data_IF_699542356843
#
_entry.id   IF_699542356843
#
_cell.length_a   1.000
_cell.length_b   1.000
_cell.length_c   1.000
_cell.angle_alpha   90.00
_cell.angle_beta   90.00
_cell.angle_gamma   90.00
#
_symmetry.space_group_name_H-M   'P 1'
#
loop_
_entity.id
_entity.type
_entity.pdbx_description
1 polymer ?
#
# COMPACT_ATOMS: atom_id res chain seq x y z
N UNK A 1 -8.10 17.08 -7.72
CA UNK A 1 -8.48 17.94 -6.78
C UNK A 1 -7.23 18.73 -6.03
N UNK A 2 -6.10 17.73 -5.81
CA UNK A 2 -4.79 18.25 -4.52
C UNK A 2 -3.61 16.88 -5.22
N UNK A 3 -2.51 17.70 -4.79
CA UNK A 3 -1.38 16.87 -5.47
C UNK A 3 0.06 17.44 -4.32
N UNK A 4 0.85 16.57 -3.72
CA UNK A 4 1.82 17.31 -3.34
C UNK A 4 3.31 16.83 -3.86
N UNK A 5 2.73 16.58 -5.75
CA UNK A 5 3.86 16.37 -6.59
C UNK A 5 5.10 17.56 -6.25
N UNK A 6 4.98 18.24 -6.25
CA UNK A 6 5.84 19.89 -5.66
C UNK A 6 6.98 19.07 -4.78
N UNK A 7 6.34 18.66 -3.50
CA UNK A 7 7.41 18.21 -2.84
C UNK A 7 7.69 17.15 -2.48
N UNK A 8 7.39 16.51 -4.12
CA UNK A 8 8.05 14.60 -4.37
C UNK A 8 6.87 13.82 -3.57
N UNK A 9 5.92 13.96 -3.46
CA UNK A 9 5.07 13.27 -2.35
C UNK A 9 5.16 12.89 -1.52
N UNK A 10 6.17 13.94 -0.30
CA UNK A 10 6.20 13.15 0.81
C UNK A 10 5.33 13.62 1.95
N UNK A 11 3.97 13.87 1.55
CA UNK A 11 2.97 14.13 2.62
C UNK A 11 1.71 14.30 1.49
N UNK A 12 0.73 14.23 2.39
CA UNK A 12 -1.07 13.93 1.83
C UNK A 12 -1.20 15.45 2.20
N UNK A 13 -1.74 15.78 1.39
CA UNK A 13 -2.77 17.27 0.73
C UNK A 13 -4.16 17.29 2.16
N UNK A 14 -3.79 18.10 2.66
CA UNK A 14 -5.06 18.35 3.34
C UNK A 14 -6.20 19.54 3.58
N UNK A 15 -5.75 20.65 2.99
CA UNK A 15 -6.42 21.73 2.28
C UNK A 15 -6.47 21.68 1.14
N UNK A 16 -7.44 20.84 0.58
CA UNK A 16 -8.17 20.99 -0.68
C UNK A 16 -9.70 20.63 -0.16
N UNK A 17 -10.58 21.38 -0.91
CA UNK A 17 -12.06 20.88 -1.32
C UNK A 17 -12.45 20.26 -2.82
N UNK A 18 -13.01 19.13 -2.55
CA UNK A 18 -13.78 18.48 -3.67
C UNK A 18 -14.83 19.13 -4.22
N UNK A 19 -15.20 19.46 -5.21
CA UNK A 19 -16.56 20.06 -5.56
C UNK A 19 -17.67 18.94 -5.65
N UNK A 20 -18.15 19.84 -5.39
CA UNK A 20 -19.80 18.89 -5.14
C UNK A 20 -20.49 18.71 -6.63
N UNK A 21 -20.37 18.52 -7.85
CA UNK A 21 -20.50 18.71 -8.85
C UNK A 21 -19.90 17.74 -9.77
N UNK A 22 -18.48 16.97 -9.00
CA UNK A 22 -18.04 16.36 -9.58
C UNK A 22 -18.51 14.41 -9.48
N UNK A 23 -18.51 13.73 -10.84
CA UNK A 23 -18.92 12.45 -11.07
C UNK A 23 -18.54 11.59 -9.62
N UNK A 24 -17.28 11.74 -9.14
CA UNK A 24 -16.42 11.04 -8.30
C UNK A 24 -15.38 11.61 -7.60
N UNK A 25 -14.87 11.29 -6.61
CA UNK A 25 -13.94 11.74 -5.99
C UNK A 25 -12.59 10.32 -5.97
N UNK A 26 -11.70 10.09 -6.70
CA UNK A 26 -10.80 8.94 -7.12
C UNK A 26 -9.41 9.07 -5.73
N UNK A 27 -9.37 8.04 -4.96
CA UNK A 27 -8.52 8.35 -3.98
C UNK A 27 -7.34 7.10 -4.15
N UNK A 28 -6.04 6.72 -3.85
CA UNK A 28 -5.47 5.64 -3.96
C UNK A 28 -5.09 6.02 -2.18
N UNK A 29 -5.33 4.82 -1.35
CA UNK A 29 -5.44 5.01 0.12
C UNK A 29 -3.66 4.76 0.73
N UNK A 30 -3.14 4.11 -0.40
CA UNK A 30 -1.65 3.35 -0.01
C UNK A 30 -0.58 4.04 -1.31
N UNK A 31 0.30 5.23 -1.30
CA UNK A 31 1.31 5.15 -1.67
C UNK A 31 2.34 3.86 -2.16
N UNK A 32 2.44 2.86 -2.64
CA UNK A 32 3.27 2.16 -2.71
C UNK A 32 4.58 2.75 -2.79
N UNK A 33 4.70 4.02 -3.67
CA UNK A 33 6.06 4.40 -4.46
C UNK A 33 6.77 5.54 -3.43
N UNK A 34 5.94 6.25 -2.75
CA UNK A 34 6.28 7.48 -2.17
C UNK A 34 6.29 6.93 -0.62
N UNK A 35 5.32 5.97 -0.27
CA UNK A 35 5.17 5.56 1.30
C UNK A 35 4.48 6.73 2.16
N UNK A 36 3.53 7.35 1.46
CA UNK A 36 2.19 7.59 2.15
C UNK A 36 1.13 6.79 2.07
N UNK A 37 0.15 6.99 3.13
CA UNK A 37 -1.02 6.27 3.42
C UNK A 37 -2.43 7.04 4.26
N UNK A 38 -3.54 6.69 3.53
CA UNK A 38 -4.42 7.33 4.30
C UNK A 38 -5.10 6.26 5.41
N UNK A 39 -4.81 6.77 7.36
CA UNK A 39 -4.98 5.88 8.01
C UNK A 39 -6.45 5.37 8.26
N UNK A 40 -7.40 6.71 7.61
CA UNK A 40 -9.28 6.68 7.92
C UNK A 40 -10.09 6.82 7.13
N UNK A 41 -10.99 6.32 6.71
CA UNK A 41 -11.85 6.32 5.69
C UNK A 41 -12.35 7.86 5.59
N UNK A 42 -11.94 8.70 4.33
CA UNK A 42 -12.56 9.93 4.16
C UNK A 42 -13.75 10.17 4.32
N UNK A 43 -14.87 11.13 4.09
CA UNK A 43 -15.81 11.68 3.54
C UNK A 43 -15.89 12.48 2.86
N UNK A 44 -16.70 12.62 1.70
CA UNK A 44 -16.11 13.43 0.77
C UNK A 44 -18.45 13.81 0.15
N UNK A 45 -18.22 15.07 -0.64
CA UNK A 45 -19.57 15.32 -0.94
C UNK A 45 -20.15 14.67 -2.10
N UNK A 46 -19.21 13.85 -2.90
CA UNK A 46 -19.58 12.94 -4.07
C UNK A 46 -19.31 11.36 -3.82
N UNK A 47 -19.64 10.96 -4.39
CA UNK A 47 -18.89 8.97 -4.47
C UNK A 47 -17.42 9.17 -4.28
N UNK A 48 -16.96 8.13 -3.41
CA UNK A 48 -15.57 7.71 -3.35
C UNK A 48 -14.88 6.53 -4.07
N UNK A 49 -14.42 6.69 -5.04
CA UNK A 49 -13.60 5.35 -5.34
C UNK A 49 -12.70 4.98 -4.83
N UNK A 50 -11.65 4.42 -4.15
CA UNK A 50 -10.88 3.37 -4.16
C UNK A 50 -9.66 3.01 -4.21
N UNK A 51 -8.39 2.85 -5.27
CA UNK A 51 -7.49 2.43 -5.31
C UNK A 51 -6.84 1.43 -4.03
N UNK A 52 -6.91 0.19 -3.24
CA UNK A 52 -6.74 -0.35 -1.81
C UNK A 52 -5.41 -1.38 -2.33
N UNK A 53 -5.17 -1.48 -3.35
CA UNK A 53 -3.99 -2.51 -4.10
C UNK A 53 -3.05 -2.75 -3.06
N UNK A 54 -2.20 -1.96 -2.57
CA UNK A 54 -1.00 -1.89 -1.63
C UNK A 54 -1.83 -1.90 0.28
N UNK A 55 -3.35 -1.80 0.50
CA UNK A 55 -3.20 -1.70 1.86
C UNK A 55 -5.03 -2.63 2.23
N UNK A 56 -5.26 -2.96 0.86
CA UNK A 56 -6.07 -3.83 1.05
C UNK A 56 -6.14 -4.52 2.45
N UNK A 57 -7.32 -5.10 3.28
CA UNK A 57 -7.23 -6.31 4.20
C UNK A 57 -5.91 -6.04 5.51
N UNK A 58 -5.24 -4.61 5.50
CA UNK A 58 -4.26 -3.84 6.93
C UNK A 58 -5.42 -3.37 7.71
N UNK A 59 -6.57 -2.88 7.89
CA UNK A 59 -7.25 -1.97 8.42
C UNK A 59 -8.17 -2.51 8.34
N UNK A 60 -9.47 -2.02 9.29
CA UNK A 60 -10.64 -2.08 9.20
C UNK A 60 -11.24 -0.73 8.23
N UNK A 61 -12.21 -1.11 7.49
CA UNK A 61 -12.41 -0.16 6.18
C UNK A 61 -14.07 0.09 6.47
N UNK A 62 -14.67 0.74 6.47
CA UNK A 62 -16.46 1.30 6.84
C UNK A 62 -16.34 1.08 5.03
N UNK A 63 -16.88 -0.18 4.25
CA UNK A 63 -17.48 -0.18 2.86
C UNK A 63 -18.54 0.59 2.76
N UNK A 64 -19.40 1.34 3.26
CA UNK A 64 -19.97 1.90 2.48
C UNK A 64 -20.11 3.49 2.41
N UNK A 65 -18.88 3.95 2.67
CA UNK A 65 -18.25 5.36 2.52
C UNK A 65 -18.03 4.93 1.11
N UNK A 66 -17.82 3.81 0.40
CA UNK A 66 -17.23 4.09 -0.87
C UNK A 66 -18.42 3.62 -2.29
N UNK A 67 -18.23 4.07 -3.23
CA UNK A 67 -19.29 3.49 -4.47
C UNK A 67 -18.23 2.21 -4.76
N UNK A 68 -17.09 2.35 -5.12
CA UNK A 68 -16.11 1.53 -5.48
C UNK A 68 -14.76 1.44 -4.33
N UNK A 69 -14.28 -0.04 -4.54
CA UNK A 69 -13.32 -0.12 -3.44
C UNK A 69 -12.81 -1.16 -4.76
N UNK A 70 -11.28 -1.00 -5.27
CA UNK A 70 -10.56 -2.15 -6.48
C UNK A 70 -9.03 -2.14 -5.78
N UNK A 71 -8.58 -3.19 -6.14
CA UNK A 71 -7.53 -3.64 -5.97
C UNK A 71 -6.48 -4.74 -6.49
N UNK A 72 -5.17 -4.75 -7.17
CA UNK A 72 -4.40 -5.81 -7.65
C UNK A 72 -4.20 -6.68 -5.94
N UNK A 73 -4.22 -7.93 -6.19
CA UNK A 73 -3.81 -8.99 -5.00
C UNK A 73 -2.32 -8.96 -4.81
N UNK A 74 -1.19 -8.65 -6.03
CA UNK A 74 0.10 -9.05 -5.80
C UNK A 74 0.53 -8.71 -4.79
N UNK A 75 0.02 -7.70 -3.63
CA UNK A 75 1.05 -6.78 -2.83
C UNK A 75 0.38 -7.45 -1.49
N UNK A 76 -0.76 -7.01 -0.97
CA UNK A 76 -1.16 -7.57 0.08
C UNK A 76 -1.98 -9.05 0.61
N UNK A 77 -2.33 -9.34 -0.78
CA UNK A 77 -3.57 -10.31 -1.06
C UNK A 77 -3.42 -12.04 -1.39
N UNK A 78 -2.24 -11.80 -2.63
CA UNK A 78 -2.51 -13.13 -3.54
C UNK A 78 -1.16 -12.65 -4.48
N UNK A 79 -0.22 -13.98 -4.99
CA UNK A 79 0.28 -13.25 -6.38
C UNK A 79 -0.71 -13.05 -7.09
N UNK A 80 0.69 -12.04 -7.98
CA UNK A 80 -0.46 -11.78 -9.22
C UNK A 80 -1.21 -12.27 -10.05
N UNK A 81 -2.11 -11.86 -10.77
CA UNK A 81 -2.97 -12.30 -11.88
C UNK A 81 -4.70 -11.77 -11.13
N UNK A 82 -5.05 -11.49 -10.06
CA UNK A 82 -6.43 -11.37 -9.29
C UNK A 82 -6.35 -10.00 -9.46
N UNK A 83 -7.30 -9.26 -9.74
CA UNK A 83 -7.59 -7.89 -9.13
C UNK A 83 -9.50 -8.17 -8.74
N UNK A 84 -9.21 -7.69 -7.38
CA UNK A 84 -10.87 -7.75 -6.86
C UNK A 84 -11.37 -6.46 -7.08
N UNK A 85 -12.91 -6.35 -7.48
CA UNK A 85 -14.06 -5.25 -7.20
C UNK A 85 -14.75 -5.33 -6.06
N UNK A 86 -14.89 -4.25 -5.51
CA UNK A 86 -16.17 -4.08 -4.57
C UNK A 86 -17.28 -2.92 -4.78
N UNK A 87 -17.97 -3.35 -5.75
CA UNK A 87 -18.97 -2.18 -6.51
C UNK A 87 -20.64 -1.78 -5.49
N UNK A 88 -20.74 -0.57 -5.01
CA UNK A 88 -22.19 -0.66 -4.94
C UNK A 88 -23.31 -0.98 -6.00
N UNK A 89 -24.23 -1.80 -5.88
CA UNK A 89 -25.13 -2.32 -6.79
C UNK A 89 -26.09 -0.94 -7.47
N UNK A 90 -26.01 0.18 -7.02
CA UNK A 90 -26.71 1.22 -7.43
C UNK A 90 -25.96 2.02 -8.41
N UNK A 91 -24.48 2.05 -7.61
CA UNK A 91 -24.20 2.39 -8.86
C UNK A 91 -23.69 1.85 -10.74
N UNK A 92 -24.28 0.30 -10.90
CA UNK A 92 -23.91 0.06 -11.72
C UNK A 92 -25.36 0.55 -13.04
N UNK A 93 -25.43 -0.13 -13.88
CA UNK A 93 -26.38 0.38 -15.15
C UNK A 93 -26.51 2.04 -15.21
N UNK A 94 -25.86 2.84 -14.97
CA UNK A 94 -26.22 4.72 -14.41
C UNK A 94 -25.71 5.48 -15.97
N UNK A 95 -24.94 4.54 -16.82
CA UNK A 95 -23.99 4.71 -18.09
C UNK A 95 -25.11 4.38 -19.22
N UNK A 96 -25.72 5.25 -20.50
CA UNK A 96 -26.14 5.06 -21.37
C UNK A 96 -25.04 4.52 -22.51
N UNK A 97 -24.14 5.07 -22.49
CA UNK A 97 -23.03 5.10 -23.68
C UNK A 97 -22.54 3.54 -23.58
N UNK A 98 -22.04 3.22 -24.86
CA UNK A 98 -21.66 1.26 -25.04
C UNK A 98 -20.51 1.63 -24.14
N UNK A 99 -20.46 0.30 -23.51
CA UNK A 99 -19.82 -0.38 -22.64
C UNK A 99 -19.00 -1.65 -23.10
N UNK A 100 -17.86 -2.10 -23.61
CA UNK A 100 -17.63 -3.03 -24.10
C UNK A 100 -17.65 -4.20 -23.33
N UNK A 101 -18.21 -5.48 -23.65
CA UNK A 101 -18.20 -6.32 -22.91
C UNK A 101 -17.63 -6.84 -21.18
N UNK A 102 -15.98 -6.40 -21.18
CA UNK A 102 -15.19 -6.86 -20.72
C UNK A 102 -15.06 -5.89 -19.62
N UNK A 103 -15.27 -4.53 -19.67
CA UNK A 103 -15.56 -3.49 -18.85
C UNK A 103 -16.71 -3.30 -18.48
N UNK A 104 -17.62 -3.82 -18.58
CA UNK A 104 -18.77 -3.73 -17.74
C UNK A 104 -19.20 -4.42 -16.45
N UNK A 105 -19.16 -4.27 -15.52
CA UNK A 105 -19.37 -5.19 -14.49
C UNK A 105 -20.08 -5.82 -14.35
N UNK A 106 -21.06 -5.63 -14.81
CA UNK A 106 -22.76 -6.62 -14.83
C UNK A 106 -22.54 -7.57 -15.63
N UNK A 107 -21.40 -7.93 -16.56
CA UNK A 107 -20.70 -9.02 -17.21
C UNK A 107 -20.06 -10.07 -16.29
N UNK A 108 -19.60 -9.71 -15.42
CA UNK A 108 -18.67 -10.58 -14.36
C UNK A 108 -19.61 -10.92 -13.36
N UNK A 109 -20.42 -9.72 -13.07
CA UNK A 109 -21.60 -10.78 -12.01
C UNK A 109 -22.28 -11.72 -12.32
N UNK A 110 -22.73 -11.45 -13.53
CA UNK A 110 -23.81 -12.37 -13.96
C UNK A 110 -22.97 -14.21 -14.34
N UNK A 111 -21.80 -13.55 -14.53
CA UNK A 111 -20.90 -14.57 -14.88
C UNK A 111 -20.07 -15.27 -13.54
N UNK A 112 -20.46 -14.94 -12.40
CA UNK A 112 -20.22 -15.29 -10.85
C UNK A 112 -18.14 -14.78 -10.96
N UNK A 113 -18.16 -13.85 -11.40
CA UNK A 113 -16.59 -13.66 -11.66
C UNK A 113 -15.86 -14.69 -12.33
N UNK A 114 -16.29 -15.46 -13.19
CA UNK A 114 -15.52 -16.13 -14.06
C UNK A 114 -16.81 -16.38 -15.69
N UNK A 115 -16.87 -15.33 -16.50
CA UNK A 115 -17.48 -14.98 -17.85
C UNK A 115 -16.25 -15.37 -18.54
N UNK A 116 -15.12 -15.39 -18.42
CA UNK A 116 -13.70 -16.52 -18.72
C UNK A 116 -12.70 -17.35 -18.02
N UNK A 117 -12.26 -18.21 -17.99
CA UNK A 117 -11.48 -19.00 -17.32
C UNK A 117 -10.38 -18.42 -16.06
N UNK A 118 -10.78 -18.96 -15.02
CA UNK A 118 -10.20 -17.64 -13.88
C UNK A 118 -8.93 -18.01 -13.76
N UNK A 119 -7.97 -16.85 -13.04
CA UNK A 119 -6.27 -17.18 -12.68
C UNK A 119 -6.57 -17.84 -11.56
N UNK A 120 -7.12 -19.68 -11.09
CA UNK A 120 -7.50 -20.64 -10.40
C UNK A 120 -6.26 -20.67 -9.19
N UNK A 121 -4.68 -20.47 -9.50
CA UNK A 121 -3.99 -20.29 -8.50
C UNK A 121 -4.11 -19.45 -7.73
N UNK A 122 -3.75 -18.23 -8.19
CA UNK A 122 -4.07 -16.85 -7.29
C UNK A 122 -5.14 -17.06 -6.69
N UNK A 123 -6.05 -17.21 -7.05
CA UNK A 123 -7.83 -17.27 -6.69
C UNK A 123 -7.65 -17.93 -5.28
N UNK A 124 -7.27 -19.02 -5.50
CA UNK A 124 -6.63 -20.08 -4.17
C UNK A 124 -5.79 -19.29 -3.29
N UNK A 125 -4.62 -18.91 -4.00
CA UNK A 125 -3.94 -18.10 -2.68
C UNK A 125 -4.64 -17.18 -1.81
N UNK A 126 -4.99 -16.68 -2.66
CA UNK A 126 -5.92 -15.07 -1.82
C UNK A 126 -7.22 -15.75 -0.74
N UNK A 127 -7.88 -16.79 -1.30
CA UNK A 127 -8.58 -17.91 -0.10
C UNK A 127 -7.71 -18.14 1.29
N UNK A 128 -6.41 -18.67 0.81
CA UNK A 128 -5.76 -18.92 1.88
C UNK A 128 -5.10 -17.99 2.83
N UNK A 129 -4.98 -16.91 1.94
CA UNK A 129 -4.31 -15.79 2.56
C UNK A 129 -6.00 -14.44 3.71
N UNK A 130 -6.74 -14.99 2.99
CA UNK A 130 -7.83 -14.40 3.82
C UNK A 130 -8.68 -15.22 4.86
N UNK A 131 -8.26 -17.04 4.99
CA UNK A 131 -7.88 -17.85 5.74
C UNK A 131 -7.72 -17.35 6.90
N UNK A 132 -6.46 -16.83 6.61
CA UNK A 132 -5.08 -17.01 7.79
C UNK A 132 -5.69 -15.70 8.28
N UNK A 133 -5.84 -14.32 7.64
CA UNK A 133 -6.08 -13.42 8.40
C UNK A 133 -7.35 -13.57 9.44
N UNK A 134 -8.39 -14.42 8.86
CA UNK A 134 -9.49 -14.78 9.37
C UNK A 134 -9.38 -15.31 11.16
N UNK A 135 -8.23 -16.59 10.77
CA UNK A 135 -8.21 -17.34 11.63
C UNK A 135 -6.58 -16.50 12.90
N UNK A 136 -5.97 -15.36 12.39
CA UNK A 136 -5.26 -14.48 12.85
C UNK A 136 -5.88 -13.07 13.46
N UNK A 137 -6.89 -13.26 14.09
CA UNK A 137 -7.91 -11.94 14.46
C UNK A 137 -8.06 -10.81 14.19
N UNK A 138 -8.06 -11.18 12.69
CA UNK A 138 -9.17 -10.39 11.67
C UNK A 138 -8.38 -9.14 11.28
N UNK A 139 -8.64 -7.86 10.33
CA UNK A 139 -8.15 -6.98 10.00
C UNK A 139 -7.66 -6.02 10.94
N UNK A 140 -8.45 -5.70 12.22
CA UNK A 140 -8.07 -5.33 13.09
C UNK A 140 -6.48 -5.93 13.48
N UNK A 141 -6.56 -6.90 14.15
CA UNK A 141 -5.09 -7.43 14.16
C UNK A 141 -4.39 -7.17 13.26
N UNK A 142 -4.59 -7.08 12.02
CA UNK A 142 -3.56 -7.38 10.82
C UNK A 142 -2.63 -5.58 10.99
N UNK A 143 -4.12 -4.77 11.66
CA UNK A 143 -3.98 -3.27 11.63
C UNK A 143 -2.60 -3.07 12.55
N UNK A 144 -2.56 -3.84 14.07
CA UNK A 144 -2.27 -3.56 15.02
C UNK A 144 -0.77 -4.05 14.84
N UNK A 145 -0.64 -5.04 14.06
CA UNK A 145 0.90 -6.24 13.32
C UNK A 145 1.67 -4.71 12.47
N UNK A 146 0.62 -4.46 11.16
CA UNK A 146 1.18 -3.65 10.82
C UNK A 146 1.90 -2.18 11.14
N UNK A 147 0.94 -1.54 11.92
CA UNK A 147 1.83 -0.38 12.91
C UNK A 147 2.48 -0.97 13.56
N UNK A 148 3.06 -1.78 14.66
CA UNK A 148 3.84 -2.68 15.09
C UNK A 148 5.47 -2.24 14.51
N UNK A 149 5.34 -3.09 13.12
CA UNK A 149 6.28 -3.46 12.54
C UNK A 149 6.64 -1.69 11.91
N UNK A 150 5.96 -0.72 11.49
CA UNK A 150 5.96 0.14 10.69
C UNK A 150 6.50 1.14 11.83
N UNK A 151 6.36 1.27 13.29
CA UNK A 151 6.75 2.15 14.29
C UNK A 151 8.41 1.79 14.55
N UNK A 152 8.81 0.40 14.78
CA UNK A 152 9.80 -0.04 15.10
C UNK A 152 11.06 0.00 13.85
N UNK A 153 10.60 -0.07 12.40
CA UNK A 153 11.37 0.47 11.67
C UNK A 153 11.69 2.12 11.94
N UNK A 154 10.66 2.85 11.36
CA UNK A 154 10.60 4.16 11.26
C UNK A 154 11.61 4.88 12.38
N UNK A 155 11.40 4.18 13.89
CA UNK A 155 12.29 4.61 15.10
C UNK A 155 13.62 4.68 14.88
N UNK A 156 14.01 3.58 13.77
CA UNK A 156 15.04 2.96 13.91
C UNK A 156 15.33 4.33 12.61
N UNK A 157 15.12 4.44 11.59
CA UNK A 157 15.08 5.05 10.60
C UNK A 157 15.05 6.55 10.67
N UNK A 158 14.86 6.90 11.83
CA UNK A 158 14.56 8.43 12.67
C UNK A 158 15.50 8.44 13.63
N UNK A 159 16.26 7.51 14.35
CA UNK A 159 17.86 7.40 15.02
C UNK A 159 19.04 7.17 14.54
N UNK A 160 19.13 6.69 12.99
CA UNK A 160 19.90 6.24 13.02
C UNK A 160 20.46 7.57 11.92
N UNK A 161 21.95 7.51 12.24
CA UNK A 161 22.43 8.94 11.57
C UNK A 161 23.01 8.91 10.12
N UNK A 162 22.65 7.60 9.68
CA UNK A 162 22.68 7.57 8.17
C UNK A 162 21.75 7.91 6.86
N UNK A 163 19.88 7.70 7.93
CA UNK A 163 18.98 7.44 7.34
C UNK A 163 18.21 8.53 7.43
N UNK A 164 17.24 9.03 6.72
CA UNK A 164 16.03 9.57 7.16
C UNK A 164 14.80 8.85 5.95
N UNK A 165 13.45 9.28 6.62
CA UNK A 165 12.40 8.87 6.16
C UNK A 165 11.79 9.70 4.75
N UNK A 166 11.18 9.46 4.13
CA UNK A 166 11.07 10.69 2.52
C UNK A 166 9.45 11.03 2.89
N UNK A 167 9.01 10.05 3.93
CA UNK A 167 7.91 11.15 4.23
C UNK A 167 7.76 12.06 5.78
N UNK A 168 7.91 13.61 5.33
CA UNK A 168 7.64 14.32 6.23
C UNK A 168 6.91 14.10 7.36
N UNK A 169 6.06 14.45 6.84
CA UNK A 169 4.79 14.47 7.95
C UNK A 169 4.48 12.79 8.74
N UNK A 170 4.77 12.45 10.08
CA UNK A 170 4.81 11.41 10.44
C UNK A 170 3.52 10.37 10.74
N UNK A 171 2.69 11.38 10.07
CA UNK A 171 1.03 11.12 10.30
C UNK A 171 0.75 10.57 9.16
N UNK A 172 1.37 10.80 8.12
CA UNK A 172 1.13 10.50 6.71
C UNK A 172 1.59 9.34 6.57
N UNK A 173 2.85 8.87 7.38
CA UNK A 173 3.85 7.85 7.01
C UNK A 173 3.11 6.40 6.77
N UNK A 174 3.07 5.84 5.83
CA UNK A 174 2.77 4.25 5.19
C UNK A 174 3.28 2.75 6.53
N UNK A 175 2.19 2.19 6.82
CA UNK A 175 2.50 0.98 7.48
C UNK A 175 2.43 -0.37 6.59
N UNK A 176 2.45 -0.04 5.57
CA UNK A 176 3.08 -1.01 4.61
C UNK A 176 3.98 -1.14 3.51
N UNK A 177 4.71 0.31 3.15
CA UNK A 177 5.43 0.70 2.60
C UNK A 177 6.51 1.82 3.06
N UNK A 178 7.56 1.42 3.42
CA UNK A 178 8.20 1.95 4.54
C UNK A 178 9.36 2.70 3.23
N UNK A 179 9.17 4.17 3.07
CA UNK A 179 10.15 4.74 2.06
C UNK A 179 11.70 5.37 2.95
N UNK A 180 12.67 5.46 3.01
CA UNK A 180 13.70 5.90 2.78
C UNK A 180 14.70 6.11 2.10
N UNK A 181 15.68 6.73 2.72
CA UNK A 181 16.72 7.10 1.50
C UNK A 181 18.18 7.14 2.68
N UNK A 182 19.24 7.74 2.12
CA UNK A 182 20.31 7.99 2.97
C UNK A 182 20.49 9.45 2.64
N UNK A 183 20.71 10.00 4.12
CA UNK A 183 21.35 11.67 4.85
C UNK A 183 22.17 11.89 3.39
N UNK A 184 22.20 13.33 3.16
CA UNK A 184 23.37 13.59 2.06
C UNK A 184 24.61 13.27 2.76
N UNK A 185 24.72 13.61 3.60
CA UNK A 185 26.74 13.09 3.88
C UNK A 185 26.72 11.53 3.80
N UNK A 186 25.79 10.76 3.84
CA UNK A 186 25.70 9.25 3.43
C UNK A 186 25.70 8.93 2.39
N UNK A 187 25.29 9.84 1.36
CA UNK A 187 24.42 9.42 0.33
C UNK A 187 25.29 8.25 -0.52
N UNK A 188 26.75 8.77 -0.71
CA UNK A 188 27.98 7.80 -1.51
C UNK A 188 28.12 6.07 -0.79
N UNK A 189 27.63 6.20 0.00
CA UNK A 189 27.36 4.68 0.34
C UNK A 189 26.09 3.83 0.54
N UNK A 190 25.16 4.75 -0.80
CA UNK A 190 23.83 3.88 -0.66
C UNK A 190 24.29 2.50 -1.50
N UNK A 191 25.13 2.76 -2.56
CA UNK A 191 25.45 1.20 -3.12
C UNK A 191 26.19 0.10 -2.11
N UNK A 192 27.09 0.45 -1.47
CA UNK A 192 27.78 -0.67 0.00
C UNK A 192 26.25 -1.01 0.93
N UNK A 193 25.65 0.10 1.18
CA UNK A 193 24.58 -0.49 2.03
C UNK A 193 23.34 -1.24 1.31
N UNK A 194 23.52 -1.47 0.11
CA UNK A 194 22.98 -2.20 -0.64
C UNK A 194 23.30 -3.60 -0.87
N UNK A 195 24.48 -3.87 -1.05
CA UNK A 195 25.15 -4.77 -1.38
C UNK A 195 25.33 -5.53 0.09
N UNK A 196 25.82 -4.53 1.61
CA UNK A 196 25.44 -5.28 2.58
C UNK A 196 24.48 -5.85 3.12
N UNK A 197 23.40 -4.95 2.83
CA UNK A 197 21.55 -5.50 2.97
C UNK A 197 21.89 -6.98 2.08
N UNK A 198 22.16 -6.88 1.03
CA UNK A 198 21.86 -8.21 0.11
C UNK A 198 22.72 -9.59 0.64
N UNK A 199 23.97 -8.99 0.94
CA UNK A 199 24.72 -10.05 1.84
C UNK A 199 24.18 -10.96 3.27
N UNK A 200 23.51 -9.99 3.57
CA UNK A 200 22.52 -10.34 5.15
C UNK A 200 20.75 -11.05 4.38
N UNK A 201 21.13 -11.20 3.42
CA UNK A 201 19.47 -12.00 2.98
C UNK A 201 18.53 -10.72 2.77
N UNK A 202 18.66 -9.31 2.77
CA UNK A 202 17.38 -8.57 2.49
C UNK A 202 17.67 -8.45 1.00
N UNK A 203 16.38 -9.02 0.75
CA UNK A 203 15.66 -8.88 -1.17
C UNK A 203 14.71 -7.88 -1.10
N UNK A 204 15.04 -7.10 -2.11
CA UNK A 204 13.94 -6.24 -3.04
C UNK A 204 13.98 -5.16 -1.89
N UNK A 205 14.99 -4.30 -0.68
CA UNK A 205 14.75 -3.13 -0.63
C UNK A 205 14.97 -2.03 -1.09
N UNK A 206 15.25 -2.28 -2.25
CA UNK A 206 15.63 -1.10 -2.92
C UNK A 206 14.46 -0.03 -3.53
N UNK A 207 14.65 1.07 -3.39
CA UNK A 207 13.55 1.98 -3.80
C UNK A 207 13.21 1.78 -5.32
N UNK A 208 12.40 2.66 -5.58
CA UNK A 208 11.63 2.62 -6.93
C UNK A 208 12.31 3.47 -7.63
N UNK A 209 12.66 3.37 -8.73
CA UNK A 209 13.76 3.90 -9.86
C UNK A 209 13.33 5.60 -9.70
N UNK A 210 11.81 6.27 -9.43
CA UNK A 210 11.78 7.15 -9.32
C UNK A 210 12.05 7.84 -7.86
N UNK A 211 11.83 7.16 -7.30
CA UNK A 211 12.41 7.82 -5.88
C UNK A 211 13.54 7.59 -5.63
N UNK A 212 14.40 6.89 -6.19
CA UNK A 212 15.96 5.90 -5.32
C UNK A 212 15.71 5.30 -3.62
N UNK A 213 17.05 5.41 -3.57
CA UNK A 213 16.85 4.52 -2.13
C UNK A 213 16.58 3.52 -1.93
N UNK A 214 15.78 3.17 -0.61
CA UNK A 214 15.23 2.08 -0.70
C UNK A 214 13.48 2.04 -0.04
N UNK A 215 13.25 0.40 -0.14
CA UNK A 215 11.60 0.54 0.18
C UNK A 215 11.46 -0.74 1.15
N UNK A 216 10.98 -0.49 2.42
CA UNK A 216 10.53 -2.22 2.74
C UNK A 216 9.16 -2.29 2.69
N UNK A 217 8.77 -3.22 2.21
CA UNK A 217 7.25 -3.65 2.10
C UNK A 217 7.22 -4.58 3.03
N UNK A 218 6.55 -4.09 4.03
CA UNK A 218 5.86 -4.54 5.24
C UNK A 218 4.32 -4.83 5.16
N UNK A 219 4.49 -5.73 4.43
CA UNK A 219 2.24 -6.39 3.87
C UNK A 219 2.34 -7.18 5.22
N UNK A 220 0.99 -7.87 5.48
CA UNK A 220 0.77 -8.46 6.68
C UNK A 220 1.24 -10.21 6.35
N UNK A 221 1.44 -10.34 5.69
CA UNK A 221 2.81 -11.81 5.87
C UNK A 221 3.85 -11.50 6.44
N UNK A 222 4.08 -10.45 6.31
CA UNK A 222 5.73 -9.98 6.49
C UNK A 222 5.96 -10.07 8.15
N UNK A 223 6.73 -10.79 8.32
CA UNK A 223 6.91 -11.42 10.22
C UNK A 223 7.88 -10.39 10.50
N UNK A 224 7.53 -9.84 12.05
CA UNK A 224 8.13 -8.92 12.51
C UNK A 224 9.43 -8.78 13.11
N UNK A 225 10.15 -10.41 13.04
CA UNK A 225 11.27 -10.53 12.83
C UNK A 225 12.20 -10.37 11.40
N UNK A 226 11.69 -9.80 10.74
CA UNK A 226 12.12 -9.74 9.50
C UNK A 226 12.31 -8.16 9.38
N UNK A 227 11.48 -7.52 9.80
CA UNK A 227 11.84 -6.07 10.17
C UNK A 227 12.93 -6.04 10.92
N UNK A 228 13.28 -6.42 12.08
CA UNK A 228 14.29 -6.39 13.47
C UNK A 228 15.14 -7.24 12.55
N UNK A 229 15.57 -7.65 11.75
CA UNK A 229 16.56 -8.02 11.08
C UNK A 229 17.53 -7.28 10.15
N UNK A 230 16.35 -6.18 9.70
CA UNK A 230 16.38 -4.97 8.79
C UNK A 230 16.97 -3.92 9.62
N UNK A 231 16.65 -3.86 10.77
CA UNK A 231 16.89 -2.54 11.66
C UNK A 231 18.17 -3.09 12.44
N UNK A 232 18.68 -4.53 12.50
CA UNK A 232 19.79 -4.90 12.90
C UNK A 232 20.94 -4.88 12.40
N UNK A 233 20.26 -5.03 10.73
CA UNK A 233 21.33 -4.77 9.54
C UNK A 233 21.57 -3.35 9.59
N UNK A 234 20.29 -2.58 9.53
CA UNK A 234 21.35 -0.94 9.37
C UNK A 234 21.70 -0.11 10.75
N UNK A 235 21.81 -0.93 12.01
CA UNK A 235 22.52 -0.37 13.06
C UNK A 235 24.31 -0.84 13.15
N UNK A 236 24.13 -2.00 12.39
CA UNK A 236 25.53 -2.85 12.06
C UNK A 236 26.18 -2.03 10.78
N UNK A 237 25.72 -1.47 10.01
CA UNK A 237 26.04 -0.76 8.73
C UNK A 237 26.54 0.55 9.51
N UNK A 238 25.69 1.24 10.63
CA UNK A 238 26.42 2.16 11.06
C UNK A 238 27.19 2.66 12.13
N UNK A 239 27.36 1.19 12.32
CA UNK A 239 28.62 1.08 13.61
C UNK A 239 30.12 0.86 12.70
N UNK A 240 29.77 0.55 11.76
CA UNK A 240 30.98 -0.08 11.08
C UNK A 240 31.05 1.93 9.67
N UNK A 241 30.62 2.46 10.00
CA UNK A 241 30.90 4.06 9.16
C UNK A 241 30.97 4.71 9.86
#
# INVERSE_FOLDING_TARGET
>A
VASSAEATYTYIPKDYTVPADADYFHITTNNTIYGTELHEDLDAPVPVIADMSSDIFSRPVDVSKYICIYGGAQKNLAPAGVTFVIVKNDALGKVSRYIPTMLNYQTHIDGGSMFNTPPVLPIYAALQTLRWIKANGGVAEMQKRAKEKADMLYAEIDRNKMFRGTVTDKADRSYMNICFVMNDEYKELEADFMKFATEKGMVGIKGHRSVGGFRASCYNAMPKESVQALIDCMQEFEKLH
#
